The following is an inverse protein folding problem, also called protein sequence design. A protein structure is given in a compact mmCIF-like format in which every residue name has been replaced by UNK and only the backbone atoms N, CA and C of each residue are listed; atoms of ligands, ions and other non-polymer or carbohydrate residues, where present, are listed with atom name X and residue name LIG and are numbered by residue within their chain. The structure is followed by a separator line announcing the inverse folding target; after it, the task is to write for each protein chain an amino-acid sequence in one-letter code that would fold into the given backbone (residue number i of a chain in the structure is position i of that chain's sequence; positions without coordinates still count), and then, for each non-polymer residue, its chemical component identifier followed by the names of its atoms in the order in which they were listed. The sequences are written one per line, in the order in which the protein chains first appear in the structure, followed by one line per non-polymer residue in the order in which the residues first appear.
data_IF_292289837155
#
_entry.id   IF_292289837155
#
_cell.length_a   1.000
_cell.length_b   1.000
_cell.length_c   1.000
_cell.angle_alpha   90.00
_cell.angle_beta   90.00
_cell.angle_gamma   90.00
#
_symmetry.space_group_name_H-M   'P 1'
#
loop_
_entity.id
_entity.type
_entity.pdbx_description
1 polymer ?
#
# COMPACT_ATOMS: atom_id res chain seq x y z
N UNK A 1 8.88 -1.88 25.35
CA UNK A 1 8.56 -0.59 24.98
C UNK A 1 8.79 -0.53 23.01
N UNK A 2 8.38 -1.03 22.40
CA UNK A 2 8.43 -0.87 20.82
C UNK A 2 8.68 0.41 20.17
N UNK A 3 9.43 0.66 20.15
CA UNK A 3 9.75 2.37 19.94
C UNK A 3 9.41 1.96 17.88
N UNK A 4 8.11 1.60 17.55
CA UNK A 4 7.93 1.46 16.15
C UNK A 4 7.79 3.20 15.42
N UNK A 5 8.50 3.44 15.23
CA UNK A 5 8.29 4.86 14.50
C UNK A 5 7.37 4.46 13.10
N UNK A 6 6.44 4.68 13.34
CA UNK A 6 5.68 5.00 12.49
C UNK A 6 6.03 5.50 10.84
N UNK A 7 5.46 4.91 10.33
CA UNK A 7 5.95 5.24 8.77
C UNK A 7 4.75 5.99 8.16
N UNK A 8 4.39 6.88 7.92
CA UNK A 8 3.48 7.37 6.91
C UNK A 8 4.35 8.58 5.77
N UNK A 9 3.12 8.69 5.03
CA UNK A 9 3.26 9.73 3.93
C UNK A 9 1.68 10.82 3.28
N UNK A 10 2.64 11.82 3.12
CA UNK A 10 1.33 12.47 2.73
C UNK A 10 1.58 13.06 1.57
N UNK A 11 0.68 13.18 0.36
CA UNK A 11 0.77 14.03 -0.50
C UNK A 11 -0.17 15.19 -0.66
N UNK A 12 0.37 16.36 -0.89
CA UNK A 12 -0.35 17.96 -0.86
C UNK A 12 -0.36 18.19 -2.35
N UNK A 13 -1.08 19.79 -3.09
CA UNK A 13 -1.06 20.36 -3.57
C UNK A 13 0.06 21.80 -3.53
N UNK A 14 0.29 21.84 -2.65
CA UNK A 14 1.02 22.50 -2.22
C UNK A 14 2.32 22.10 -1.30
N UNK A 15 3.20 23.34 -0.04
CA UNK A 15 4.18 22.85 0.85
C UNK A 15 3.46 23.58 1.62
N UNK A 16 2.03 24.05 2.01
CA UNK A 16 1.50 24.50 3.10
C UNK A 16 1.16 23.95 4.73
N UNK A 17 0.62 22.46 4.37
CA UNK A 17 0.49 21.56 5.42
C UNK A 17 -0.90 21.70 5.71
N UNK A 18 -2.03 22.39 4.89
CA UNK A 18 -3.33 22.77 4.86
C UNK A 18 -3.71 21.62 4.38
N UNK A 19 -4.67 21.12 5.66
CA UNK A 19 -6.20 19.91 5.06
C UNK A 19 -6.92 20.19 4.14
N UNK A 20 -7.04 21.20 3.80
CA UNK A 20 -7.80 21.49 2.29
C UNK A 20 -6.43 21.45 0.92
N UNK A 21 -5.46 21.09 1.44
CA UNK A 21 -4.01 20.57 0.46
C UNK A 21 -4.16 19.93 0.33
N UNK A 22 -4.49 18.40 0.95
CA UNK A 22 -4.01 17.10 0.85
C UNK A 22 -5.31 16.42 0.30
N UNK A 23 -4.07 15.45 -0.93
CA UNK A 23 -4.67 14.28 -2.37
C UNK A 23 -5.18 13.15 -1.20
N UNK A 24 -3.56 12.94 -0.42
CA UNK A 24 -3.93 11.39 0.14
C UNK A 24 -2.64 11.60 1.50
N UNK A 25 -3.20 11.02 2.52
CA UNK A 25 -2.12 10.42 3.75
C UNK A 25 -2.82 8.93 3.97
N UNK A 26 -1.16 8.28 4.30
CA UNK A 26 -1.63 6.69 4.25
C UNK A 26 -0.36 6.49 5.60
N UNK A 27 -0.76 5.62 6.84
CA UNK A 27 0.29 5.02 7.32
C UNK A 27 0.47 3.90 6.13
N UNK A 28 1.55 3.64 6.61
CA UNK A 28 2.74 3.14 5.57
C UNK A 28 2.85 0.88 6.51
N UNK A 29 2.00 0.10 5.92
CA UNK A 29 2.38 -1.14 6.40
C UNK A 29 3.73 -1.23 5.73
N UNK A 30 4.62 -1.30 6.23
CA UNK A 30 5.90 -1.71 5.91
C UNK A 30 6.33 -1.16 4.58
N UNK A 31 5.92 -1.41 3.16
CA UNK A 31 5.93 -0.66 1.82
C UNK A 31 4.61 0.14 1.43
N UNK A 32 4.63 0.90 0.56
CA UNK A 32 3.83 1.60 -0.05
C UNK A 32 4.49 2.18 -1.53
N UNK A 33 3.07 2.31 -2.36
CA UNK A 33 3.43 2.91 -3.75
C UNK A 33 2.92 4.16 -3.95
N UNK A 34 3.89 5.46 -4.43
CA UNK A 34 2.94 6.85 -4.44
C UNK A 34 3.77 7.55 -5.82
N UNK A 35 2.92 7.91 -6.22
CA UNK A 35 2.74 8.47 -7.39
C UNK A 35 2.87 10.32 -7.23
N UNK A 36 3.87 11.06 -7.49
CA UNK A 36 4.03 12.46 -7.31
C UNK A 36 3.83 12.96 -8.52
N UNK A 37 2.78 13.95 -9.17
CA UNK A 37 2.95 14.77 -10.30
C UNK A 37 3.65 15.84 -10.11
N UNK A 38 3.80 16.74 -11.31
CA UNK A 38 4.70 18.10 -11.06
C UNK A 38 4.02 19.25 -10.47
N UNK A 39 4.35 19.47 -9.55
CA UNK A 39 3.49 20.28 -8.28
C UNK A 39 2.57 19.79 -7.37
N UNK A 40 2.48 18.44 -7.54
CA UNK A 40 2.45 17.77 -5.84
C UNK A 40 3.78 17.85 -5.06
N UNK A 41 3.88 17.68 -3.98
CA UNK A 41 4.53 17.94 -2.58
C UNK A 41 4.47 15.88 -2.01
N UNK A 42 5.56 15.64 -1.54
CA UNK A 42 5.35 14.67 -0.43
C UNK A 42 6.09 14.70 0.52
N UNK A 43 5.43 14.25 1.93
CA UNK A 43 6.23 14.55 2.61
C UNK A 43 6.29 12.71 3.45
N UNK A 44 7.42 12.22 4.07
CA UNK A 44 7.56 11.33 4.62
C UNK A 44 8.18 11.47 6.13
N UNK A 45 7.41 10.89 6.33
CA UNK A 45 8.14 10.37 8.44
C UNK A 45 8.57 8.87 8.70
N UNK A 46 9.51 8.52 9.30
CA UNK A 46 9.40 7.32 9.71
C UNK A 46 9.94 6.49 8.60
N UNK A 47 10.54 6.65 7.52
CA UNK A 47 10.27 5.24 6.38
C UNK A 47 11.85 5.81 5.40
N UNK A 48 12.31 4.82 4.09
CA UNK A 48 13.08 5.79 3.25
C UNK A 48 12.39 5.59 1.69
N UNK A 49 12.60 6.72 0.72
CA UNK A 49 12.16 6.89 -0.21
C UNK A 49 13.19 6.22 -1.75
N UNK A 50 12.71 5.43 -2.38
CA UNK A 50 13.18 4.72 -3.27
C UNK A 50 12.69 5.34 -4.46
N UNK A 51 13.07 5.63 -5.71
CA UNK A 51 12.51 4.93 -7.23
C UNK A 51 12.28 4.24 -6.90
N UNK A 52 11.17 4.00 -8.08
CA UNK A 52 10.38 2.56 -7.98
C UNK A 52 11.17 1.27 -8.34
N UNK A 53 12.07 1.87 -9.63
CA UNK A 53 12.49 0.72 -10.36
C UNK A 53 13.91 0.38 -9.07
N UNK A 54 14.51 1.25 -8.64
CA UNK A 54 15.51 0.99 -7.17
C UNK A 54 15.21 0.83 -5.96
N UNK A 55 13.62 0.30 -5.95
CA UNK A 55 13.18 0.31 -4.50
C UNK A 55 13.75 -1.49 -4.35
N UNK A 56 13.87 -1.90 -2.75
CA UNK A 56 14.05 -3.32 -2.64
C UNK A 56 12.60 -4.39 -3.00
N UNK A 57 13.70 -5.20 -3.65
CA UNK A 57 12.54 -6.55 -4.40
C UNK A 57 11.67 -7.21 -3.28
N UNK A 58 10.58 -7.61 -3.27
CA UNK A 58 9.94 -8.10 -2.33
C UNK A 58 10.20 -9.87 -3.09
N UNK A 59 10.33 -10.66 -1.81
CA UNK A 59 9.42 -11.91 -2.11
C UNK A 59 9.05 -13.17 -1.21
N UNK A 60 8.28 -13.67 -1.29
CA UNK A 60 7.81 -14.49 -0.01
C UNK A 60 8.63 -14.96 0.54
N UNK A 61 8.05 -14.86 2.24
CA UNK A 61 9.01 -15.84 2.88
C UNK A 61 8.37 -16.93 3.39
N UNK A 62 8.09 -18.10 3.50
CA UNK A 62 7.66 -19.17 3.75
C UNK A 62 6.10 -19.37 3.01
N UNK A 63 6.27 -18.68 1.94
CA UNK A 63 4.97 -18.51 0.78
C UNK A 63 3.95 -17.84 1.54
N UNK A 64 4.02 -16.46 2.44
CA UNK A 64 3.68 -15.32 2.76
C UNK A 64 4.48 -14.24 2.24
N UNK A 65 3.72 -13.24 1.69
CA UNK A 65 3.92 -11.59 1.40
C UNK A 65 3.65 -11.16 2.51
N UNK A 66 4.47 -10.40 3.38
CA UNK A 66 3.69 -9.24 4.77
C UNK A 66 2.58 -8.56 4.38
N UNK A 67 2.16 -7.62 5.10
CA UNK A 67 1.60 -6.64 4.94
C UNK A 67 2.74 -5.09 3.71
N UNK A 68 1.63 -4.73 3.12
CA UNK A 68 2.16 -3.91 2.36
C UNK A 68 1.62 -3.52 0.88
N UNK A 69 1.92 -2.37 0.51
CA UNK A 69 1.40 -2.20 -1.07
C UNK A 69 2.47 -3.02 -2.35
N UNK A 70 1.74 -3.58 -2.68
CA UNK A 70 2.19 -4.36 -4.12
C UNK A 70 1.55 -4.08 -5.42
N UNK A 71 2.70 -4.08 -6.26
CA UNK A 71 2.20 -3.39 -8.23
C UNK A 71 2.06 -4.68 -8.21
N UNK A 72 0.82 -5.06 -8.98
CA UNK A 72 0.20 -6.52 -9.81
C UNK A 72 1.11 -6.30 -11.17
N UNK A 73 2.06 -7.00 -11.48
CA UNK A 73 3.01 -7.54 -12.90
C UNK A 73 4.40 -6.87 -12.47
N UNK A 74 4.30 -6.45 -11.39
CA UNK A 74 5.94 -6.30 -10.90
C UNK A 74 6.41 -6.70 -9.73
N UNK A 75 5.60 -6.35 -8.66
CA UNK A 75 6.17 -7.23 -7.22
C UNK A 75 5.49 -8.39 -7.07
N UNK A 76 3.99 -8.83 -7.88
CA UNK A 76 3.29 -9.59 -7.34
C UNK A 76 2.65 -9.91 -8.47
N UNK A 77 2.73 -11.35 -9.16
CA UNK A 77 1.65 -11.79 -10.59
C UNK A 77 0.13 -11.40 -10.16
N UNK A 78 -0.23 -10.94 -11.57
CA UNK A 78 -2.10 -11.34 -11.54
C UNK A 78 -2.60 -12.28 -10.78
N UNK A 79 -3.51 -13.01 -10.64
CA UNK A 79 -4.00 -13.50 -10.10
C UNK A 79 -4.98 -13.45 -9.06
N UNK A 80 -5.37 -14.66 -8.25
CA UNK A 80 -5.96 -14.72 -7.11
C UNK A 80 -5.07 -14.90 -5.83
N UNK A 81 -5.17 -14.15 -5.07
CA UNK A 81 -4.31 -14.49 -3.67
C UNK A 81 -5.49 -14.39 -2.39
N UNK A 82 -5.21 -15.19 -1.54
CA UNK A 82 -5.87 -15.40 -0.11
C UNK A 82 -5.06 -14.23 0.78
N UNK A 83 -5.90 -13.18 1.54
CA UNK A 83 -5.61 -12.20 2.48
C UNK A 83 -5.87 -13.01 3.93
N UNK A 84 -5.11 -13.12 4.81
CA UNK A 84 -5.51 -13.64 5.90
C UNK A 84 -4.46 -12.83 6.57
N UNK A 85 -5.71 -12.66 8.07
CA UNK A 85 -5.33 -11.52 9.66
C UNK A 85 -4.78 -11.81 9.99
N UNK A 86 -3.84 -11.22 10.64
CA UNK A 86 -2.93 -11.78 11.21
C UNK A 86 -2.37 -10.96 12.72
N UNK A 87 -3.36 -9.14 12.62
CA UNK A 87 -3.57 -8.11 13.76
C UNK A 87 -4.94 -8.57 14.31
N UNK A 88 -5.35 -7.32 14.91
CA UNK A 88 -6.30 -6.63 15.34
C UNK A 88 -7.28 -6.72 14.83
N UNK A 89 -7.01 -5.44 13.61
CA UNK A 89 -7.71 -5.13 12.16
C UNK A 89 -7.07 -5.26 11.04
N UNK A 90 -7.78 -6.09 10.06
CA UNK A 90 -7.05 -6.63 8.73
C UNK A 90 -7.87 -5.77 7.46
N UNK A 91 -7.28 -5.17 6.64
CA UNK A 91 -7.57 -4.82 5.28
C UNK A 91 -6.82 -4.93 4.39
N UNK A 92 -7.80 -4.77 3.11
CA UNK A 92 -7.49 -5.18 1.17
C UNK A 92 -7.87 -3.78 1.13
N UNK A 93 -7.14 -3.06 0.12
CA UNK A 93 -7.86 -2.21 -0.97
C UNK A 93 -7.10 -2.47 -2.20
N UNK A 94 -7.78 -1.95 -3.34
CA UNK A 94 -7.13 -2.34 -4.48
C UNK A 94 -7.74 -1.57 -4.97
N UNK A 95 -6.47 -0.74 -6.00
CA UNK A 95 -6.91 0.62 -6.74
C UNK A 95 -5.77 0.25 -8.01
N UNK A 96 -6.26 1.46 -9.20
CA UNK A 96 -6.18 1.64 -10.45
C UNK A 96 -4.75 2.23 -10.44
N UNK A 97 -4.15 2.85 -9.36
CA UNK A 97 -2.84 3.80 -9.66
C UNK A 97 -2.26 3.95 -8.08
N UNK A 98 -1.36 4.75 -7.70
CA UNK A 98 -0.71 4.86 -6.75
C UNK A 98 -0.77 6.27 -6.37
N UNK A 99 -1.96 7.52 -6.83
CA UNK A 99 -2.28 8.84 -6.94
C UNK A 99 -2.85 9.21 -5.48
N UNK A 100 -3.16 8.13 -4.70
CA UNK A 100 -3.95 8.41 -3.51
C UNK A 100 -4.75 8.52 -3.51
N UNK A 101 -5.77 9.03 -4.64
CA UNK A 101 -7.06 9.56 -4.44
C UNK A 101 -8.46 8.52 -4.71
N UNK A 102 -9.06 8.46 -3.70
CA UNK A 102 -10.39 7.75 -3.36
C UNK A 102 -10.89 7.44 -4.90
N UNK A 103 -10.83 8.29 -6.04
CA UNK A 103 -11.47 7.81 -7.31
C UNK A 103 -10.76 6.90 -7.74
N UNK A 104 -9.34 6.58 -7.54
CA UNK A 104 -8.55 5.56 -7.64
C UNK A 104 -9.35 4.56 -7.28
N UNK A 105 -9.77 3.51 -6.27
CA UNK A 105 -10.36 2.82 -5.28
C UNK A 105 -11.24 2.32 -6.30
N UNK A 106 -10.85 0.66 -6.04
CA UNK A 106 -11.12 -0.62 -7.24
C UNK A 106 -12.29 -1.38 -6.14
N UNK A 107 -11.77 -1.78 -5.01
CA UNK A 107 -12.63 -2.13 -3.87
C UNK A 107 -11.98 -2.15 -2.40
N UNK A 108 -12.59 -2.61 -1.41
CA UNK A 108 -11.99 -1.71 -0.25
C UNK A 108 -12.74 -3.05 0.64
N UNK A 109 -12.29 -3.45 1.54
CA UNK A 109 -12.76 -4.66 2.15
C UNK A 109 -12.06 -4.62 3.66
N UNK A 110 -12.48 -4.89 4.78
CA UNK A 110 -12.24 -5.19 6.20
C UNK A 110 -12.05 -6.71 6.19
N UNK A 111 -11.17 -7.62 6.96
CA UNK A 111 -11.20 -9.03 6.78
C UNK A 111 -11.12 -9.62 8.27
N UNK A 112 -11.87 -9.93 8.47
CA UNK A 112 -12.24 -10.70 9.45
C UNK A 112 -10.96 -11.91 9.99
N UNK A 113 -11.13 -13.13 8.65
CA UNK A 113 -10.59 -14.13 9.51
C UNK A 113 -9.59 -14.06 7.92
N UNK A 114 -9.91 -14.09 7.02
CA UNK A 114 -9.44 -14.72 5.66
C UNK A 114 -10.62 -14.28 4.35
N UNK A 115 -10.03 -13.53 3.02
CA UNK A 115 -10.49 -13.36 1.97
C UNK A 115 -9.75 -14.07 0.74
N UNK A 116 -10.37 -13.98 -0.09
CA UNK A 116 -9.87 -13.82 -1.35
C UNK A 116 -10.18 -12.67 -2.32
N UNK A 117 -8.93 -12.43 -3.45
CA UNK A 117 -8.98 -11.32 -3.49
C UNK A 117 -7.90 -11.80 -5.23
N UNK A 118 -9.25 -10.79 -6.37
CA UNK A 118 -8.56 -11.11 -7.86
C UNK A 118 -7.81 -9.88 -8.01
N UNK A 119 -6.38 -9.81 -8.33
CA UNK A 119 -6.18 -8.74 -8.87
C UNK A 119 -5.70 -8.47 -10.18
N UNK A 120 -5.56 -8.16 -11.14
CA UNK A 120 -4.87 -7.79 -12.76
C UNK A 120 -4.00 -6.49 -12.76
N UNK A 121 -2.81 -6.98 -13.63
CA UNK A 121 -1.81 -5.92 -14.31
C UNK A 121 -1.83 -4.93 -13.70
N UNK A 122 -1.36 -3.67 -13.40
CA UNK A 122 -1.08 -2.42 -13.01
C UNK A 122 -1.94 -2.27 -11.94
N UNK A 123 -2.85 -3.05 -11.26
CA UNK A 123 -3.54 -2.64 -10.15
C UNK A 123 -2.26 -2.22 -8.93
N UNK A 124 -2.73 -2.27 -7.87
CA UNK A 124 -2.07 -2.31 -6.58
C UNK A 124 -2.75 -2.56 -5.62
N UNK A 125 -2.42 -3.65 -4.82
CA UNK A 125 -2.86 -4.38 -3.82
C UNK A 125 -2.31 -3.95 -2.58
N UNK A 126 -3.03 -3.16 -1.49
CA UNK A 126 -2.51 -2.75 0.16
C UNK A 126 -3.23 -3.33 0.36
N UNK A 127 -2.37 -4.31 1.65
CA UNK A 127 -2.80 -4.72 2.90
C UNK A 127 -2.17 -4.52 3.99
N UNK A 128 -3.27 -4.11 5.19
CA UNK A 128 -2.80 -3.78 6.31
C UNK A 128 -3.27 -4.78 7.59
N UNK A 129 -2.16 -5.07 8.65
CA UNK A 129 -2.62 -6.16 9.86
C UNK A 129 -2.91 -7.48 9.38
N UNK A 130 -2.41 -7.56 8.13
CA UNK A 130 -2.39 -9.56 7.95
C UNK A 130 -1.22 -9.33 6.64
N UNK A 131 -1.41 -10.72 5.88
CA UNK A 131 -0.42 -11.09 5.05
C UNK A 131 -1.24 -11.68 3.79
N UNK A 132 -0.35 -12.05 2.60
CA UNK A 132 -1.00 -12.29 1.38
C UNK A 132 -0.72 -14.13 0.95
N UNK A 133 -1.30 -15.01 0.31
CA UNK A 133 -0.66 -16.02 0.01
C UNK A 133 -1.53 -16.29 -1.49
N UNK A 134 -0.07 -16.96 -2.40
CA UNK A 134 -1.01 -17.13 -4.05
C UNK A 134 -1.36 -18.21 -3.70
N UNK A 135 -2.59 -18.58 -4.71
CA UNK A 135 -3.53 -19.67 -4.48
C UNK A 135 -2.53 -20.77 -5.59
#
# INVERSE_FOLDING_TARGET
MQNDNICSLEIAKDSTCFTSSLIGIEIVPGRSYVTVSAGQYLTVSGGNIYAAKDAPKVSATDGKYPEGCYKIGTDIAAGEYKVVKDDSLCSMTVTKDSTKLSSSIVSIKIVDSENYITVKDGQYLLVSGGYIKAK
#
